data_IF_038421871256
#
_entry.id   IF_038421871256
#
_cell.length_a   1.000
_cell.length_b   1.000
_cell.length_c   1.000
_cell.angle_alpha   90.00
_cell.angle_beta   90.00
_cell.angle_gamma   90.00
#
_symmetry.space_group_name_H-M   'P 1'
#
loop_
_entity.id
_entity.type
_entity.pdbx_description
1 polymer ?
#
# COMPACT_ATOMS: atom_id res chain seq x y z
N UNK A 1 32.25 -3.13 6.71
CA UNK A 1 33.27 -1.79 7.43
C UNK A 1 33.36 -2.61 8.82
N UNK A 2 34.76 -2.17 9.32
CA UNK A 2 34.57 -2.84 11.04
C UNK A 2 34.63 -1.30 12.02
N UNK A 3 33.86 -1.58 12.92
CA UNK A 3 33.75 -1.02 14.41
C UNK A 3 33.26 -1.81 15.38
N UNK A 4 33.86 -2.78 16.16
CA UNK A 4 34.53 -2.40 17.33
C UNK A 4 33.44 -2.71 18.65
N UNK A 5 33.52 -3.60 19.56
CA UNK A 5 32.73 -2.99 20.71
C UNK A 5 33.96 -3.07 21.50
N UNK A 6 33.84 -1.78 22.37
CA UNK A 6 34.63 -1.86 23.87
C UNK A 6 33.62 -0.28 24.57
N UNK A 7 33.53 -0.93 25.81
CA UNK A 7 33.32 0.14 27.05
C UNK A 7 31.67 -0.28 27.30
N UNK A 8 30.87 -1.11 28.03
CA UNK A 8 31.00 -1.11 29.72
C UNK A 8 31.01 -0.04 30.36
N UNK A 9 29.56 -0.23 31.05
CA UNK A 9 28.86 0.82 31.75
C UNK A 9 29.81 0.87 33.37
N UNK A 10 29.01 2.29 34.08
CA UNK A 10 28.56 1.64 35.26
C UNK A 10 27.53 2.68 35.66
N UNK A 11 26.70 2.84 36.56
CA UNK A 11 25.69 3.81 36.99
C UNK A 11 25.49 4.65 38.39
N UNK A 12 24.99 5.79 37.99
CA UNK A 12 24.49 6.92 38.98
C UNK A 12 23.20 7.04 39.78
N UNK A 13 22.58 6.68 40.41
CA UNK A 13 21.56 6.79 41.25
C UNK A 13 21.71 8.70 41.64
N UNK A 14 20.06 9.56 41.58
CA UNK A 14 19.73 10.19 42.71
C UNK A 14 18.51 10.71 42.52
N UNK A 15 17.38 10.56 43.66
CA UNK A 15 16.24 11.05 43.89
C UNK A 15 16.31 12.27 44.16
N UNK A 16 14.86 13.08 43.76
CA UNK A 16 14.48 14.05 44.50
C UNK A 16 13.04 14.36 44.01
N UNK A 17 12.39 13.75 45.48
CA UNK A 17 10.67 14.53 45.33
C UNK A 17 10.62 15.41 45.77
N UNK A 18 9.79 16.30 44.69
CA UNK A 18 8.74 17.44 45.03
C UNK A 18 7.62 17.20 45.14
N UNK A 19 6.70 17.81 46.53
CA UNK A 19 5.43 17.71 46.81
C UNK A 19 5.04 19.37 46.70
N UNK A 20 3.83 18.81 46.35
CA UNK A 20 2.31 19.89 46.74
C UNK A 20 2.57 21.12 45.71
N UNK A 21 1.45 21.56 45.80
CA UNK A 21 0.49 22.49 45.56
C UNK A 21 -0.77 21.93 44.83
N UNK A 22 -2.55 22.05 45.62
CA UNK A 22 -3.43 22.37 45.16
C UNK A 22 -3.31 23.48 45.08
N UNK A 23 -4.89 23.94 43.74
CA UNK A 23 -5.64 25.31 43.66
C UNK A 23 -6.82 24.80 42.75
N UNK A 24 -7.45 24.62 43.15
CA UNK A 24 -8.81 24.80 42.43
C UNK A 24 -9.40 26.29 42.43
N UNK A 25 -10.19 26.98 41.73
CA UNK A 25 -11.53 27.16 41.73
C UNK A 25 -12.76 26.82 40.91
N UNK A 26 -13.91 26.78 41.70
CA UNK A 26 -15.22 26.68 41.61
C UNK A 26 -15.84 27.40 39.83
N UNK A 27 -16.61 26.59 40.06
CA UNK A 27 -18.36 26.62 38.81
C UNK A 27 -18.67 27.83 38.82
N UNK A 28 -19.53 27.92 37.89
CA UNK A 28 -20.31 29.22 38.04
C UNK A 28 -21.65 28.44 36.67
N UNK A 29 -22.35 28.15 37.18
CA UNK A 29 -23.75 27.47 36.68
C UNK A 29 -24.53 29.41 36.19
N UNK A 30 -24.54 29.52 34.72
CA UNK A 30 -25.98 30.55 34.50
C UNK A 30 -26.93 29.28 33.73
N UNK A 31 -27.71 29.76 34.40
CA UNK A 31 -29.42 29.23 33.42
C UNK A 31 -30.19 29.95 33.05
N UNK A 32 -31.17 29.87 31.72
CA UNK A 32 -32.32 30.24 31.28
C UNK A 32 -32.54 31.54 30.48
N UNK A 33 -33.50 31.58 30.12
CA UNK A 33 -34.37 30.99 29.70
C UNK A 33 -35.19 30.61 27.93
N UNK A 34 -36.08 30.27 28.09
CA UNK A 34 -36.73 29.40 26.43
C UNK A 34 -37.54 29.75 25.86
N UNK A 35 -37.90 29.73 24.52
CA UNK A 35 -39.15 29.48 23.90
C UNK A 35 -39.27 30.75 23.01
N UNK A 36 -40.22 30.61 21.90
CA UNK A 36 -39.70 30.06 20.83
C UNK A 36 -40.60 30.72 19.06
N UNK A 37 -40.31 30.37 18.05
CA UNK A 37 -40.98 30.94 17.14
C UNK A 37 -40.60 30.54 15.87
N UNK A 38 -41.56 29.45 15.54
CA UNK A 38 -42.11 28.71 13.93
C UNK A 38 -42.54 29.54 13.32
N UNK A 39 -42.00 29.55 11.93
CA UNK A 39 -42.67 29.87 10.13
C UNK A 39 -42.20 28.81 9.63
N UNK A 40 -43.68 28.15 9.45
CA UNK A 40 -43.95 27.47 8.17
C UNK A 40 -43.81 28.36 7.10
N UNK A 41 -42.90 28.25 6.00
CA UNK A 41 -43.48 28.58 4.74
C UNK A 41 -43.31 27.43 3.60
N UNK A 42 -44.81 26.84 2.97
CA UNK A 42 -44.40 26.39 1.98
C UNK A 42 -44.26 27.04 0.85
N UNK A 43 -42.96 26.49 -0.09
CA UNK A 43 -42.94 26.83 -1.26
C UNK A 43 -43.10 25.87 -2.46
N UNK A 44 -44.03 25.68 -3.23
CA UNK A 44 -44.43 24.44 -4.40
C UNK A 44 -43.42 24.95 -5.52
N UNK A 45 -42.57 24.28 -6.48
CA UNK A 45 -41.71 24.38 -7.23
C UNK A 45 -41.59 24.84 -8.37
N UNK A 46 -40.92 24.83 -9.30
CA UNK A 46 -40.81 24.82 -10.70
C UNK A 46 -39.39 24.16 -10.58
N UNK A 47 -39.55 23.26 -11.73
CA UNK A 47 -38.80 22.63 -11.61
C UNK A 47 -37.38 22.72 -13.04
N UNK A 48 -36.25 22.72 -13.33
CA UNK A 48 -35.17 22.08 -13.78
C UNK A 48 -33.98 21.33 -13.26
N UNK A 49 -33.34 20.40 -14.33
CA UNK A 49 -32.90 19.08 -14.27
C UNK A 49 -32.02 18.84 -13.11
N UNK A 50 -32.36 17.04 -12.72
CA UNK A 50 -31.52 16.72 -11.56
C UNK A 50 -29.99 16.74 -12.12
N UNK A 51 -29.10 17.35 -12.35
CA UNK A 51 -27.64 16.57 -11.42
C UNK A 51 -27.56 16.11 -10.41
N UNK A 52 -27.94 14.82 -10.13
CA UNK A 52 -27.76 14.26 -8.85
C UNK A 52 -25.78 14.74 -8.30
N UNK A 53 -25.90 15.49 -7.48
CA UNK A 53 -24.95 15.96 -6.59
C UNK A 53 -24.31 14.75 -5.93
N UNK A 54 -22.96 14.47 -6.03
CA UNK A 54 -22.24 13.20 -5.77
C UNK A 54 -22.23 13.38 -4.00
N UNK A 55 -22.86 11.89 -3.58
CA UNK A 55 -22.81 11.82 -2.85
C UNK A 55 -21.70 12.00 -1.50
N UNK A 56 -22.17 12.74 -0.97
CA UNK A 56 -20.89 13.00 0.15
C UNK A 56 -21.07 12.38 1.51
N UNK A 57 -20.28 10.79 1.10
CA UNK A 57 -19.76 9.73 1.39
C UNK A 57 -19.54 10.10 2.95
N UNK A 58 -20.15 10.59 3.82
CA UNK A 58 -18.79 10.68 5.13
C UNK A 58 -18.96 9.76 5.78
N UNK A 59 -17.24 9.31 5.63
CA UNK A 59 -16.74 8.01 6.42
C UNK A 59 -16.91 7.93 7.66
N UNK A 60 -17.19 6.73 8.35
CA UNK A 60 -17.61 6.58 9.56
C UNK A 60 -16.94 7.16 11.05
N UNK A 61 -17.94 7.98 11.79
CA UNK A 61 -16.99 8.69 12.70
C UNK A 61 -16.47 7.86 14.00
N UNK A 62 -15.19 7.45 14.12
CA UNK A 62 -15.15 6.83 15.43
C UNK A 62 -15.42 7.92 16.88
N UNK A 63 -15.93 6.73 17.82
CA UNK A 63 -16.54 7.52 18.93
C UNK A 63 -15.11 6.96 19.94
N UNK A 64 -14.21 7.20 20.38
CA UNK A 64 -13.67 6.85 21.61
C UNK A 64 -13.23 7.59 22.48
N UNK A 65 -12.67 7.64 23.66
CA UNK A 65 -12.37 8.56 24.61
C UNK A 65 -11.17 9.57 24.20
N UNK A 66 -11.41 10.25 23.57
CA UNK A 66 -9.73 11.22 23.48
C UNK A 66 -8.76 11.82 24.85
N UNK A 67 -7.92 10.83 24.91
CA UNK A 67 -6.95 11.74 25.54
C UNK A 67 -6.85 13.35 25.29
N UNK A 68 -6.08 14.15 26.51
CA UNK A 68 -5.93 15.74 25.93
C UNK A 68 -5.12 15.72 24.33
N UNK A 69 -5.60 16.13 23.48
CA UNK A 69 -5.35 16.48 22.44
C UNK A 69 -3.55 17.07 22.34
N UNK A 70 -2.44 16.42 22.00
CA UNK A 70 -1.41 16.81 21.57
C UNK A 70 -1.79 17.69 20.90
N UNK A 71 -0.84 18.84 21.39
CA UNK A 71 -1.15 19.83 20.07
C UNK A 71 0.75 20.60 20.10
N UNK A 72 0.54 21.18 18.88
CA UNK A 72 1.91 21.73 18.16
C UNK A 72 2.08 23.07 18.96
N UNK A 73 2.89 24.01 18.47
CA UNK A 73 3.20 24.92 19.81
C UNK A 73 2.28 26.10 18.82
N UNK A 74 1.53 25.83 17.65
CA UNK A 74 0.20 26.78 17.08
C UNK A 74 -0.93 26.31 17.37
N UNK A 75 -0.87 25.24 18.34
CA UNK A 75 -2.52 24.48 18.46
C UNK A 75 -3.06 23.87 17.90
N UNK A 76 -2.86 23.21 16.91
CA UNK A 76 -3.44 22.14 16.01
C UNK A 76 -3.05 20.84 16.79
N UNK A 77 -3.57 19.88 16.17
CA UNK A 77 -3.39 18.68 16.83
C UNK A 77 -2.31 18.00 16.35
N UNK A 78 -1.16 17.40 16.86
CA UNK A 78 0.02 16.93 16.58
C UNK A 78 0.15 15.85 16.38
N UNK A 79 0.68 15.43 15.06
CA UNK A 79 0.84 13.88 14.16
C UNK A 79 1.87 13.68 14.36
N UNK A 80 3.48 14.74 14.40
CA UNK A 80 4.53 14.80 13.92
C UNK A 80 5.50 13.24 14.55
N UNK A 81 5.99 12.45 13.99
CA UNK A 81 6.72 11.66 14.54
C UNK A 81 6.88 10.87 13.49
N UNK A 82 7.89 9.57 13.92
CA UNK A 82 8.19 8.19 12.86
C UNK A 82 7.29 6.95 13.35
N UNK A 83 6.29 6.88 12.10
CA UNK A 83 5.27 5.66 12.46
C UNK A 83 5.04 4.59 11.85
N UNK A 84 5.14 3.68 12.42
CA UNK A 84 5.26 2.55 11.61
C UNK A 84 4.00 1.13 12.49
N UNK A 85 3.56 0.13 11.40
CA UNK A 85 3.02 -0.76 11.88
C UNK A 85 3.75 -1.43 12.82
N UNK A 86 3.13 -2.08 14.13
CA UNK A 86 3.75 -3.23 15.19
C UNK A 86 3.23 -4.60 14.94
N UNK A 87 2.25 -4.56 14.40
CA UNK A 87 1.19 -6.26 14.03
C UNK A 87 1.22 -6.14 12.36
N UNK A 88 0.77 -7.86 12.03
CA UNK A 88 0.74 -8.10 10.91
C UNK A 88 -0.49 -8.55 11.10
N UNK A 89 -1.43 -7.38 9.95
CA UNK A 89 -2.77 -7.69 9.87
C UNK A 89 -2.82 -7.57 8.15
N UNK A 90 -3.28 -9.16 7.80
CA UNK A 90 -4.07 -8.90 6.22
C UNK A 90 -4.87 -7.96 5.95
N UNK A 91 -4.35 -6.99 4.34
CA UNK A 91 -5.37 -5.94 3.60
C UNK A 91 -6.77 -7.08 3.63
N UNK A 92 -7.30 -7.87 3.23
CA UNK A 92 -8.45 -8.51 2.75
C UNK A 92 -8.19 -9.74 3.83
N UNK A 93 -9.69 -10.03 4.65
CA UNK A 93 -10.32 -11.01 5.86
C UNK A 93 -9.95 -12.27 4.86
N UNK A 94 -9.43 -12.87 5.16
CA UNK A 94 -9.47 -14.68 5.00
C UNK A 94 -11.05 -15.32 4.99
N UNK A 95 -11.26 -15.71 3.78
CA UNK A 95 -12.59 -16.14 4.16
C UNK A 95 -13.22 -17.02 5.06
N UNK A 96 -12.35 -18.15 5.68
CA UNK A 96 -12.47 -18.89 6.53
C UNK A 96 -13.01 -18.31 7.92
N UNK A 97 -13.01 -17.07 8.02
CA UNK A 97 -13.66 -15.80 8.82
C UNK A 97 -14.88 -15.29 8.93
N UNK A 98 -15.40 -15.46 7.64
CA UNK A 98 -16.55 -14.70 7.27
C UNK A 98 -16.48 -13.08 7.64
N UNK A 99 -17.70 -12.95 8.63
CA UNK A 99 -18.14 -11.38 8.98
C UNK A 99 -17.22 -11.04 10.48
N UNK A 100 -16.50 -12.49 10.97
CA UNK A 100 -15.56 -12.10 12.00
C UNK A 100 -14.45 -11.42 12.65
N UNK A 101 -14.76 -10.02 12.77
CA UNK A 101 -13.71 -9.04 13.20
C UNK A 101 -12.32 -9.47 13.63
N UNK A 102 -12.61 -10.04 14.88
CA UNK A 102 -11.27 -10.13 15.42
C UNK A 102 -10.57 -11.68 15.81
N UNK A 103 -9.35 -12.35 15.53
CA UNK A 103 -8.94 -13.30 16.21
C UNK A 103 -9.23 -13.60 17.73
N UNK A 104 -8.94 -14.58 18.13
CA UNK A 104 -8.99 -15.08 19.46
C UNK A 104 -7.18 -14.95 19.92
N UNK A 105 -7.25 -14.92 21.07
CA UNK A 105 -5.77 -14.62 21.29
C UNK A 105 -4.92 -16.22 21.36
N UNK A 106 -5.82 -17.19 21.29
CA UNK A 106 -4.76 -18.30 20.85
C UNK A 106 -4.79 -18.99 19.35
N UNK A 107 -5.76 -18.04 18.26
CA UNK A 107 -5.49 -17.90 17.06
C UNK A 107 -4.22 -17.44 16.76
N UNK A 108 -4.13 -16.63 17.37
CA UNK A 108 -2.85 -15.23 17.12
C UNK A 108 -1.84 -15.86 17.32
N UNK A 109 -1.75 -16.87 18.32
CA UNK A 109 -0.69 -17.79 18.85
C UNK A 109 0.33 -18.56 17.71
N UNK A 110 -1.03 -19.16 17.88
CA UNK A 110 -1.08 -20.64 16.65
C UNK A 110 -0.64 -20.03 14.98
N UNK A 111 -1.29 -18.40 14.41
CA UNK A 111 -0.92 -17.77 13.48
C UNK A 111 0.91 -18.00 13.46
N UNK A 112 1.22 -17.13 14.62
CA UNK A 112 2.79 -16.36 14.88
C UNK A 112 3.46 -17.92 14.65
N UNK A 113 3.53 -18.63 15.50
CA UNK A 113 4.06 -19.94 15.91
C UNK A 113 3.90 -20.83 13.93
N UNK A 114 2.91 -20.72 13.20
CA UNK A 114 2.94 -21.45 11.86
C UNK A 114 3.75 -20.18 10.92
N UNK A 115 3.95 -18.67 11.01
CA UNK A 115 4.60 -17.91 10.17
C UNK A 115 5.87 -18.89 10.75
N UNK A 116 6.33 -18.17 12.22
CA UNK A 116 7.86 -18.67 12.00
C UNK A 116 8.47 -19.77 11.77
N UNK A 117 7.46 -21.29 11.89
CA UNK A 117 7.40 -22.07 11.12
C UNK A 117 8.19 -22.19 9.56
N UNK A 118 7.30 -21.33 9.05
CA UNK A 118 7.44 -21.41 7.35
C UNK A 118 8.55 -20.16 7.11
N UNK A 119 8.86 -19.14 7.97
CA UNK A 119 10.19 -18.52 7.77
C UNK A 119 11.21 -19.30 7.89
N UNK A 120 11.69 -20.01 9.40
CA UNK A 120 12.40 -20.88 9.49
C UNK A 120 12.88 -22.28 8.72
N UNK A 121 11.55 -23.05 8.01
CA UNK A 121 11.82 -23.70 6.92
C UNK A 121 12.30 -22.95 5.27
N UNK A 122 11.99 -22.07 5.29
CA UNK A 122 12.47 -20.71 4.16
C UNK A 122 14.19 -20.70 4.29
N UNK A 123 14.16 -20.49 5.13
CA UNK A 123 15.96 -20.04 5.34
C UNK A 123 16.82 -21.16 5.59
N UNK A 124 16.39 -22.92 5.96
CA UNK A 124 16.94 -23.74 5.94
C UNK A 124 17.00 -25.28 4.75
N UNK A 125 16.35 -24.59 4.05
CA UNK A 125 15.91 -25.71 2.98
C UNK A 125 16.91 -26.29 1.89
N UNK A 126 17.45 -27.14 1.86
CA UNK A 126 17.99 -28.58 1.14
C UNK A 126 17.14 -28.22 -0.35
N UNK A 127 15.63 -27.99 -0.52
CA UNK A 127 15.14 -27.40 -1.74
C UNK A 127 16.11 -26.87 -3.38
N UNK A 128 17.16 -26.54 -2.99
CA UNK A 128 18.38 -26.75 -3.78
C UNK A 128 19.15 -27.46 -4.78
N UNK A 129 18.16 -27.81 -5.56
CA UNK A 129 19.17 -28.85 -7.18
C UNK A 129 20.09 -27.96 -7.54
N UNK A 130 21.01 -28.21 -6.65
CA UNK A 130 22.49 -26.99 -7.83
C UNK A 130 22.43 -27.75 -9.23
N UNK A 131 22.49 -26.41 -9.68
CA UNK A 131 22.21 -25.67 -11.46
C UNK A 131 21.04 -25.70 -11.36
N UNK A 132 20.11 -25.86 -11.00
CA UNK A 132 18.57 -25.53 -11.33
C UNK A 132 18.40 -24.15 -11.43
N UNK A 133 17.59 -23.74 -11.92
CA UNK A 133 17.12 -22.29 -12.32
C UNK A 133 16.77 -21.37 -10.89
N UNK A 134 16.02 -22.33 -10.17
CA UNK A 134 15.52 -21.94 -8.63
C UNK A 134 16.73 -21.87 -7.70
N UNK A 135 17.98 -22.96 -7.95
CA UNK A 135 19.26 -22.81 -7.27
C UNK A 135 20.17 -21.28 -7.21
N UNK A 136 19.58 -20.53 -8.62
CA UNK A 136 20.21 -19.34 -8.60
C UNK A 136 18.96 -18.49 -8.69
N UNK A 137 18.41 -18.44 -8.89
CA UNK A 137 17.13 -17.32 -8.60
C UNK A 137 16.73 -17.19 -6.72
N UNK A 138 17.48 -18.54 -6.32
CA UNK A 138 17.11 -18.61 -4.66
C UNK A 138 18.22 -17.24 -4.25
N UNK A 139 18.87 -16.43 -4.68
CA UNK A 139 19.88 -14.97 -3.97
C UNK A 139 19.56 -14.03 -2.69
N UNK A 140 18.41 -14.55 -2.80
CA UNK A 140 17.61 -13.86 -1.32
C UNK A 140 16.85 -15.10 -0.72
N UNK A 141 17.33 -15.81 0.22
CA UNK A 141 16.94 -15.69 1.56
C UNK A 141 15.92 -14.51 2.35
N UNK A 142 14.33 -15.19 1.75
CA UNK A 142 13.83 -13.80 2.16
C UNK A 142 13.76 -13.98 3.69
N UNK A 143 14.02 -14.54 4.69
CA UNK A 143 14.08 -14.14 6.06
C UNK A 143 14.99 -13.17 6.49
N UNK A 144 16.00 -12.30 5.83
CA UNK A 144 16.83 -11.23 6.44
C UNK A 144 15.89 -10.25 5.83
N UNK A 145 15.43 -10.10 4.69
CA UNK A 145 14.37 -8.75 3.98
C UNK A 145 13.17 -8.69 4.69
N UNK A 146 12.40 -9.75 5.17
CA UNK A 146 11.23 -9.83 5.43
C UNK A 146 11.00 -9.40 6.66
N UNK A 147 9.87 -8.67 6.85
CA UNK A 147 9.61 -7.92 8.83
C UNK A 147 8.62 -9.38 8.89
N UNK A 148 9.06 -9.96 10.48
CA UNK A 148 8.57 -10.23 11.06
C UNK A 148 7.63 -9.43 12.44
N UNK A 149 6.66 -9.28 11.93
CA UNK A 149 5.47 -8.76 13.20
C UNK A 149 4.91 -9.81 13.92
N UNK A 150 4.79 -9.38 14.90
CA UNK A 150 3.37 -10.60 15.78
C UNK A 150 2.04 -10.10 14.45
N UNK A 151 1.38 -11.17 14.75
CA UNK A 151 -0.26 -11.30 14.30
C UNK A 151 -0.99 -10.38 14.98
N UNK A 152 -1.75 -9.43 14.24
CA UNK A 152 -2.62 -9.06 14.79
C UNK A 152 -4.04 -8.87 15.48
N UNK A 153 -4.95 -8.23 16.01
CA UNK A 153 -6.21 -8.74 16.74
C UNK A 153 -6.86 -9.18 15.44
N UNK A 154 -6.78 -8.22 14.62
CA UNK A 154 -8.01 -7.86 13.17
C UNK A 154 -7.89 -9.39 12.38
N UNK A 155 -8.79 -9.94 11.69
CA UNK A 155 -8.86 -10.73 10.72
C UNK A 155 -8.42 -9.87 9.37
N UNK A 156 -8.66 -8.61 8.97
CA UNK A 156 -8.43 -7.78 8.25
C UNK A 156 -8.01 -6.39 8.22
N UNK A 157 -7.84 -5.14 7.66
CA UNK A 157 -7.15 -3.81 7.87
C UNK A 157 -8.69 -3.68 7.46
N UNK A 158 -9.64 -3.95 5.72
CA UNK A 158 -10.70 -3.80 5.38
C UNK A 158 -11.81 -3.72 7.27
N UNK A 159 -12.29 -2.75 7.09
CA UNK A 159 -13.91 -2.72 8.39
C UNK A 159 -15.22 -2.17 7.17
N UNK A 160 -14.75 -2.09 6.26
CA UNK A 160 -16.49 -1.90 5.39
C UNK A 160 -15.77 -2.28 3.75
N UNK A 161 -16.61 -3.12 3.11
CA UNK A 161 -17.57 -3.75 3.46
C UNK A 161 -17.30 -4.76 4.86
N UNK A 162 -18.50 -5.41 5.60
CA UNK A 162 -18.23 -5.56 6.98
C UNK A 162 -17.64 -6.96 6.66
N UNK A 163 -17.68 -8.22 5.58
CA UNK A 163 -16.79 -9.31 5.31
C UNK A 163 -15.34 -8.83 4.86
N UNK A 164 -14.96 -7.38 4.95
CA UNK A 164 -13.46 -7.01 5.28
C UNK A 164 -12.75 -7.55 3.98
N UNK A 165 -13.37 -7.48 2.64
CA UNK A 165 -12.96 -8.11 1.54
C UNK A 165 -12.96 -6.70 0.77
N UNK A 166 -12.53 -6.26 -0.35
CA UNK A 166 -12.63 -5.48 -1.58
C UNK A 166 -13.62 -5.77 -2.15
N UNK A 167 -14.39 -5.35 -2.95
CA UNK A 167 -15.84 -5.10 -3.39
C UNK A 167 -15.41 -5.29 -4.97
N UNK A 168 -16.10 -6.32 -5.36
CA UNK A 168 -15.90 -6.83 -6.97
C UNK A 168 -15.61 -6.01 -8.04
N UNK A 169 -14.55 -6.32 -8.97
CA UNK A 169 -14.86 -5.09 -10.08
C UNK A 169 -15.28 -5.20 -11.01
N UNK A 170 -16.08 -3.41 -11.49
CA UNK A 170 -17.11 -3.34 -12.40
C UNK A 170 -16.92 -4.05 -13.37
N UNK A 171 -18.06 -4.45 -14.54
CA UNK A 171 -17.73 -5.49 -15.62
C UNK A 171 -16.74 -4.72 -16.52
N UNK A 172 -16.81 -3.60 -16.51
CA UNK A 172 -15.66 -2.95 -17.53
C UNK A 172 -13.86 -2.70 -17.06
N UNK A 173 -13.83 -2.86 -15.41
CA UNK A 173 -12.26 -2.75 -15.21
C UNK A 173 -12.15 -4.65 -15.26
N UNK A 174 -13.13 -5.68 -15.51
CA UNK A 174 -13.18 -7.09 -15.51
C UNK A 174 -12.75 -7.06 -17.13
N UNK A 175 -13.46 -6.20 -17.99
CA UNK A 175 -12.85 -6.19 -19.28
C UNK A 175 -11.57 -5.74 -19.73
N UNK A 176 -11.43 -4.45 -19.01
CA UNK A 176 -9.51 -4.18 -19.00
C UNK A 176 -8.83 -5.25 -18.25
N UNK A 177 -8.94 -5.46 -17.12
CA UNK A 177 -7.90 -7.05 -16.85
C UNK A 177 -7.61 -7.90 -17.91
N UNK A 178 -8.83 -8.53 -18.58
CA UNK A 178 -8.99 -9.55 -19.15
C UNK A 178 -7.79 -9.29 -20.45
N UNK A 179 -8.15 -7.87 -21.08
CA UNK A 179 -7.62 -7.52 -22.64
C UNK A 179 -5.67 -7.58 -21.86
N UNK A 180 -5.88 -6.84 -20.87
CA UNK A 180 -4.36 -6.85 -20.81
C UNK A 180 -3.37 -7.99 -20.53
N UNK A 181 -4.30 -8.70 -19.59
CA UNK A 181 -4.31 -10.62 -19.37
C UNK A 181 -4.30 -11.32 -20.52
N UNK A 182 -4.49 -11.35 -21.97
CA UNK A 182 -4.87 -11.87 -23.13
C UNK A 182 -3.62 -11.19 -23.89
N UNK A 183 -3.10 -9.71 -23.74
CA UNK A 183 -2.16 -9.07 -24.16
C UNK A 183 -0.49 -10.08 -23.54
N UNK A 184 -0.75 -10.09 -22.33
CA UNK A 184 0.58 -10.91 -21.53
C UNK A 184 0.22 -12.05 -21.75
N UNK A 185 -0.42 -12.97 -22.58
CA UNK A 185 -0.61 -14.05 -22.58
C UNK A 185 -0.25 -14.42 -24.01
N UNK A 186 -0.22 -13.53 -25.01
CA UNK A 186 0.46 -13.34 -26.32
C UNK A 186 1.67 -13.29 -25.86
N UNK A 187 2.29 -12.86 -25.07
CA UNK A 187 3.65 -12.62 -24.87
C UNK A 187 4.29 -13.74 -24.34
N UNK A 188 3.52 -14.82 -23.67
CA UNK A 188 4.15 -15.69 -23.28
C UNK A 188 4.07 -17.24 -24.35
N UNK A 189 3.32 -16.94 -25.10
CA UNK A 189 2.84 -18.02 -26.07
C UNK A 189 4.31 -18.68 -26.84
N UNK A 190 5.37 -18.14 -26.85
CA UNK A 190 6.48 -18.84 -27.35
C UNK A 190 7.72 -19.62 -26.36
N UNK A 191 6.73 -19.40 -24.69
CA UNK A 191 7.55 -19.33 -24.18
C UNK A 191 7.98 -20.81 -23.11
N UNK A 192 8.68 -21.52 -22.51
CA UNK A 192 8.82 -22.36 -21.61
C UNK A 192 7.70 -22.35 -20.51
N UNK A 193 7.40 -20.96 -20.15
CA UNK A 193 5.87 -21.38 -19.22
C UNK A 193 4.83 -21.63 -19.79
N UNK A 194 4.48 -21.53 -20.86
CA UNK A 194 3.23 -22.12 -21.39
C UNK A 194 3.84 -23.15 -22.32
N UNK A 195 4.91 -24.05 -22.63
CA UNK A 195 5.22 -25.34 -23.02
C UNK A 195 5.45 -26.11 -21.34
N UNK A 196 5.34 -26.10 -20.42
CA UNK A 196 5.19 -26.24 -19.51
C UNK A 196 3.99 -26.11 -18.55
N UNK A 197 3.00 -25.32 -19.09
CA UNK A 197 1.68 -24.94 -18.00
C UNK A 197 1.96 -24.71 -16.92
N UNK A 198 3.20 -24.10 -16.62
CA UNK A 198 2.99 -23.18 -15.61
C UNK A 198 2.00 -22.39 -15.09
N UNK A 199 1.58 -21.87 -13.67
CA UNK A 199 0.18 -20.71 -13.53
C UNK A 199 0.59 -19.20 -14.36
N UNK A 200 1.91 -19.16 -14.16
CA UNK A 200 1.78 -17.68 -15.10
C UNK A 200 1.01 -17.97 -16.76
N UNK A 201 1.33 -18.79 -17.60
CA UNK A 201 0.65 -19.14 -18.29
C UNK A 201 -0.85 -19.94 -18.39
N UNK A 202 -1.52 -19.84 -17.08
CA UNK A 202 -2.76 -20.57 -16.77
C UNK A 202 -4.09 -19.56 -17.92
N UNK A 203 -4.67 -20.08 -18.83
CA UNK A 203 -5.57 -19.80 -19.88
C UNK A 203 -5.26 -19.23 -21.42
N UNK A 204 -3.67 -19.80 -21.61
CA UNK A 204 -2.89 -19.52 -22.45
C UNK A 204 -2.10 -20.76 -23.41
N UNK A 205 -1.77 -20.48 -24.11
CA UNK A 205 -1.11 -21.65 -25.19
C UNK A 205 0.17 -21.50 -25.51
N UNK A 206 0.62 -22.71 -25.80
CA UNK A 206 2.41 -22.65 -26.21
C UNK A 206 1.97 -22.79 -27.76
N UNK A 207 2.68 -21.70 -28.52
CA UNK A 207 2.88 -21.64 -29.95
C UNK A 207 4.04 -20.78 -30.47
N UNK A 208 3.86 -20.20 -31.71
CA UNK A 208 4.71 -19.60 -32.18
C UNK A 208 4.67 -17.75 -31.80
N UNK A 209 5.67 -16.94 -31.79
CA UNK A 209 5.74 -16.05 -31.80
C UNK A 209 4.17 -15.41 -32.14
N UNK A 210 3.65 -14.35 -30.93
CA UNK A 210 2.56 -14.05 -31.36
C UNK A 210 3.14 -12.46 -31.75
N UNK A 211 2.07 -12.26 -33.15
CA UNK A 211 2.13 -10.64 -33.75
C UNK A 211 2.04 -9.95 -32.79
N UNK A 212 1.37 -9.86 -32.16
CA UNK A 212 0.91 -8.83 -30.80
C UNK A 212 2.12 -8.57 -30.23
N UNK A 213 3.41 -9.03 -30.29
CA UNK A 213 4.31 -8.97 -29.95
C UNK A 213 5.05 -7.24 -29.94
N UNK A 214 4.57 -6.92 -31.24
CA UNK A 214 4.95 -5.67 -31.64
C UNK A 214 3.57 -4.37 -31.38
N UNK A 215 2.81 -4.55 -30.85
CA UNK A 215 1.82 -3.79 -30.90
C UNK A 215 1.71 -3.27 -29.43
N UNK A 216 1.69 -1.60 -29.88
CA UNK A 216 1.94 -0.79 -28.05
C UNK A 216 0.58 -1.87 -27.31
N UNK A 217 1.19 -1.60 -26.16
CA UNK A 217 0.11 -2.43 -25.03
C UNK A 217 -1.06 -1.66 -24.90
N UNK A 218 -2.36 -2.48 -25.00
CA UNK A 218 -3.54 -1.81 -24.55
C UNK A 218 -4.10 -0.74 -23.72
N UNK A 219 -2.72 -0.61 -22.55
CA UNK A 219 -2.83 0.42 -21.32
C UNK A 219 -1.59 0.59 -20.81
N UNK A 220 -1.17 1.57 -20.18
CA UNK A 220 -0.14 2.01 -19.35
C UNK A 220 0.32 0.17 -18.54
N UNK A 221 1.65 0.54 -18.38
CA UNK A 221 2.02 -0.68 -17.69
C UNK A 221 2.54 -0.23 -16.27
N UNK A 222 1.38 -0.82 -15.21
CA UNK A 222 2.17 -0.87 -13.52
C UNK A 222 2.94 -2.13 -13.64
N UNK A 223 2.67 -3.55 -14.37
CA UNK A 223 3.26 -4.52 -13.84
C UNK A 223 4.40 -4.78 -14.93
N UNK A 224 5.15 -5.99 -14.73
CA UNK A 224 6.37 -6.49 -15.85
C UNK A 224 5.14 -7.46 -17.09
N UNK A 225 5.62 -7.08 -18.04
CA UNK A 225 5.43 -7.85 -19.07
C UNK A 225 6.97 -8.70 -19.69
N UNK A 226 6.36 -9.82 -20.27
CA UNK A 226 7.47 -10.56 -21.37
C UNK A 226 8.53 -9.73 -22.57
N UNK A 227 8.12 -8.58 -22.55
CA UNK A 227 9.12 -7.55 -23.39
C UNK A 227 10.08 -6.75 -22.51
N UNK A 228 10.74 -6.25 -23.55
CA UNK A 228 11.52 -5.29 -23.26
C UNK A 228 12.22 -3.84 -24.28
N UNK A 229 11.12 -3.72 -25.36
CA UNK A 229 11.27 -2.57 -26.22
C UNK A 229 11.52 -1.27 -25.82
N UNK A 230 11.03 -1.34 -24.54
CA UNK A 230 11.02 0.63 -23.78
C UNK A 230 10.86 -0.20 -22.64
N UNK A 231 11.51 1.10 -21.66
CA UNK A 231 11.22 1.32 -20.38
C UNK A 231 9.88 0.90 -19.35
N UNK A 232 8.82 1.81 -20.25
CA UNK A 232 7.71 1.31 -20.10
C UNK A 232 6.93 -0.29 -20.10
N UNK A 233 8.06 -1.03 -20.65
CA UNK A 233 7.23 -2.38 -20.94
C UNK A 233 7.98 -3.17 -19.14
N UNK A 234 8.65 -2.79 -18.63
CA UNK A 234 8.70 -2.72 -17.38
C UNK A 234 7.95 -2.31 -16.35
N UNK A 235 7.62 -2.64 -15.25
CA UNK A 235 7.17 -2.39 -13.84
C UNK A 235 7.13 -0.92 -13.43
N UNK A 236 6.59 -0.52 -12.77
CA UNK A 236 6.77 0.28 -11.52
C UNK A 236 8.06 0.21 -11.30
N UNK A 237 8.18 -0.81 -10.02
CA UNK A 237 9.01 -1.03 -9.49
C UNK A 237 10.26 -1.20 -9.89
N UNK A 238 10.42 -2.00 -11.33
CA UNK A 238 11.74 -1.61 -11.94
C UNK A 238 12.25 -0.73 -12.19
N UNK A 239 11.23 0.52 -12.44
CA UNK A 239 11.53 1.76 -13.02
C UNK A 239 11.77 2.55 -11.88
N UNK A 240 11.70 2.11 -10.28
CA UNK A 240 12.08 3.02 -9.24
C UNK A 240 10.66 3.90 -9.24
N UNK A 241 9.55 3.87 -9.76
CA UNK A 241 8.20 4.03 -9.47
C UNK A 241 6.72 3.69 -8.90
N UNK A 242 7.32 2.79 -8.25
CA UNK A 242 6.54 1.53 -7.41
C UNK A 242 6.10 2.99 -6.33
N UNK A 243 5.50 2.66 -5.32
CA UNK A 243 4.39 3.13 -3.85
C UNK A 243 3.24 3.74 -5.25
N UNK A 244 2.34 3.74 -4.07
CA UNK A 244 0.66 3.68 -3.88
C UNK A 244 0.20 4.40 -2.58
N UNK A 245 -0.93 5.61 -3.35
CA UNK A 245 -1.87 6.05 -2.19
C UNK A 245 -3.19 4.76 -2.08
N UNK A 246 -3.82 4.67 -1.27
CA UNK A 246 -3.24 4.46 0.05
C UNK A 246 -1.59 3.65 -0.05
N UNK A 247 -1.24 3.61 1.09
CA UNK A 247 0.08 2.78 1.47
C UNK A 247 -0.30 2.43 3.14
N UNK A 248 -0.12 0.90 2.92
CA UNK A 248 -0.66 0.09 3.91
C UNK A 248 0.97 -0.14 4.75
N UNK A 249 2.08 -0.24 3.87
CA UNK A 249 3.03 -0.91 4.38
C UNK A 249 3.59 -1.84 2.93
N UNK A 250 5.15 -2.76 3.14
CA UNK A 250 5.58 -3.40 2.39
C UNK A 250 5.89 -4.32 3.40
N UNK A 251 6.27 -6.02 2.42
CA UNK A 251 6.45 -6.91 2.89
C UNK A 251 8.14 -6.92 3.80
N UNK A 252 8.62 -6.01 3.41
CA UNK A 252 9.89 -5.62 3.93
C UNK A 252 10.02 -4.30 4.65
N UNK A 253 8.96 -3.74 5.01
CA UNK A 253 9.09 -3.08 6.33
C UNK A 253 8.57 -1.68 5.52
N UNK A 254 8.65 -0.60 5.92
CA UNK A 254 8.84 0.81 6.15
C UNK A 254 8.00 1.58 7.09
N UNK A 255 8.11 3.07 7.35
CA UNK A 255 7.60 3.69 8.18
C UNK A 255 6.89 5.14 7.62
N UNK A 256 6.31 6.07 8.04
CA UNK A 256 5.39 6.88 7.69
C UNK A 256 6.40 8.37 8.80
N UNK A 257 7.18 9.11 8.15
CA UNK A 257 7.98 10.53 8.83
C UNK A 257 6.72 11.68 8.59
N UNK A 258 6.08 11.72 9.73
CA UNK A 258 5.07 12.72 9.24
C UNK A 258 5.48 14.36 10.47
N UNK A 259 6.06 15.68 9.37
CA UNK A 259 6.20 16.88 9.78
C UNK A 259 5.29 17.48 9.47
N UNK A 260 4.81 18.53 10.46
CA UNK A 260 4.08 19.82 10.61
C UNK A 260 4.85 21.28 10.54
N UNK A 261 3.85 21.84 9.68
CA UNK A 261 4.17 23.21 9.90
C UNK A 261 3.28 24.50 9.64
N UNK A 262 2.82 25.16 10.37
CA UNK A 262 1.50 26.13 9.58
C UNK A 262 0.72 26.14 8.81
N UNK A 263 0.14 25.74 8.47
CA UNK A 263 -1.16 25.23 7.34
C UNK A 263 -0.04 24.38 6.22
N UNK A 264 0.70 23.27 6.92
CA UNK A 264 0.88 22.18 5.86
C UNK A 264 1.23 21.18 6.78
N UNK A 265 1.00 19.63 6.22
CA UNK A 265 1.41 18.69 7.23
C UNK A 265 2.11 17.46 5.99
N UNK A 266 3.36 17.22 5.67
CA UNK A 266 4.28 16.47 5.03
C UNK A 266 4.35 14.85 5.47
N UNK A 267 4.13 14.23 4.91
CA UNK A 267 4.20 12.43 4.97
C UNK A 267 5.59 12.07 4.05
N UNK A 268 6.76 12.05 5.04
CA UNK A 268 7.44 10.73 4.35
C UNK A 268 7.44 9.36 4.35
N UNK A 269 6.87 8.24 3.26
CA UNK A 269 6.60 7.15 3.17
C UNK A 269 8.40 6.72 2.62
N UNK A 270 8.55 5.56 3.49
CA UNK A 270 9.36 4.40 3.49
C UNK A 270 8.55 3.38 3.03
N UNK A 271 9.09 3.26 1.71
CA UNK A 271 8.36 1.65 0.91
C UNK A 271 10.02 0.88 0.55
N UNK A 272 9.62 -0.16 0.74
CA UNK A 272 11.09 -0.96 1.00
C UNK A 272 11.65 -0.74 -0.18
N UNK A 273 12.83 -0.76 -0.36
CA UNK A 273 13.50 -1.27 -1.86
C UNK A 273 14.20 0.39 -2.26
N UNK A 274 13.64 1.38 -1.54
CA UNK A 274 14.06 2.61 -2.09
C UNK A 274 13.53 3.29 -3.08
N UNK A 275 11.98 3.17 -2.84
CA UNK A 275 10.74 3.85 -2.93
C UNK A 275 10.64 5.24 -2.73
N UNK A 276 11.23 5.81 -1.48
CA UNK A 276 10.67 6.17 -0.44
C UNK A 276 10.61 8.64 -1.48
N UNK A 277 9.14 8.52 -0.51
CA UNK A 277 8.46 9.81 -1.20
C UNK A 277 8.11 10.77 -0.07
N UNK A 278 8.01 12.10 -0.46
CA UNK A 278 7.55 12.79 0.48
C UNK A 278 6.10 13.01 -0.38
N UNK A 279 5.19 13.38 0.36
CA UNK A 279 3.84 14.20 -0.15
C UNK A 279 3.68 15.50 0.98
N UNK A 280 3.04 16.28 0.12
CA UNK A 280 2.51 17.58 1.09
C UNK A 280 1.27 17.70 0.40
N UNK A 281 0.83 18.38 2.28
CA UNK A 281 -0.89 18.18 2.00
C UNK A 281 -1.13 19.39 2.80
N UNK A 282 -1.42 20.36 1.79
CA UNK A 282 -1.90 22.28 2.51
C UNK A 282 -2.92 22.09 3.57
N UNK A 283 -3.07 22.60 4.46
CA UNK A 283 -3.93 22.64 5.42
C UNK A 283 -4.73 23.97 4.64
N UNK A 284 -5.98 23.74 4.24
CA UNK A 284 -6.98 25.07 3.20
C UNK A 284 -7.84 24.53 2.75
N UNK A 285 -8.33 25.83 2.21
CA UNK A 285 -9.84 25.21 1.70
C UNK A 285 -10.01 25.54 0.36
N UNK A 286 -8.79 26.33 -0.20
CA UNK A 286 -8.35 26.19 -1.72
C UNK A 286 -9.39 24.97 -2.04
N UNK A 287 -9.54 24.82 -3.43
CA UNK A 287 -10.55 24.04 -4.50
C UNK A 287 -9.00 23.02 -4.84
N UNK A 288 -9.32 21.87 -5.35
CA UNK A 288 -8.14 20.77 -6.21
C UNK A 288 -8.10 21.43 -7.11
N UNK A 289 -6.87 21.10 -7.39
CA UNK A 289 -5.95 21.50 -8.74
C UNK A 289 -7.06 21.00 -10.21
N UNK A 290 -7.18 21.57 -11.05
CA UNK A 290 -8.44 21.57 -12.15
C UNK A 290 -7.98 20.20 -12.89
N UNK A 291 -9.17 19.51 -13.24
CA UNK A 291 -9.29 17.84 -12.94
C UNK A 291 -8.19 17.52 -14.46
N UNK A 292 -7.96 18.60 -15.21
CA UNK A 292 -7.07 18.17 -16.47
C UNK A 292 -5.29 17.89 -15.88
N UNK A 293 -5.15 18.32 -15.16
CA UNK A 293 -3.58 18.59 -13.89
C UNK A 293 -3.48 17.73 -12.69
N UNK A 294 -3.13 16.50 -13.89
CA UNK A 294 -3.46 15.03 -12.74
C UNK A 294 -1.65 15.17 -11.95
N UNK A 295 -1.67 14.89 -10.62
CA UNK A 295 -0.63 14.58 -9.94
C UNK A 295 -0.25 13.00 -9.47
N UNK A 296 1.28 12.26 -9.45
CA UNK A 296 1.66 11.33 -9.47
C UNK A 296 0.99 10.29 -8.28
N UNK A 297 0.73 11.37 -7.18
CA UNK A 297 0.22 10.61 -5.99
C UNK A 297 -1.11 11.39 -5.54
N UNK A 298 -1.77 12.16 -6.59
CA UNK A 298 -3.57 12.99 -6.35
C UNK A 298 -2.59 14.34 -5.57
N UNK A 299 -3.66 15.08 -6.25
CA UNK A 299 -3.37 16.47 -5.12
C UNK A 299 -4.72 16.12 -4.10
N UNK A 300 -3.55 16.48 -2.72
CA UNK A 300 -4.19 16.28 -1.38
C UNK A 300 -4.87 17.66 -0.87
N UNK A 301 -5.98 17.55 -0.12
CA UNK A 301 -6.37 18.88 0.25
C UNK A 301 -6.85 18.48 2.00
N UNK A 302 -6.02 19.24 2.86
CA UNK A 302 -6.22 18.67 4.22
C UNK A 302 -7.04 19.64 5.07
N UNK A 303 -7.67 19.32 6.43
CA UNK A 303 -8.40 20.25 7.02
C UNK A 303 -8.47 19.55 8.23
N UNK A 304 -8.75 20.41 9.97
CA UNK A 304 -9.21 19.08 10.87
C UNK A 304 -10.47 19.56 11.63
N UNK A 305 -10.98 18.22 11.73
CA UNK A 305 -11.94 17.82 12.35
C UNK A 305 -11.68 17.33 14.10
N UNK A 306 -11.64 18.84 14.88
CA UNK A 306 -11.40 18.27 15.79
C UNK A 306 -10.15 18.02 16.08
N UNK A 307 -9.72 16.41 16.49
CA UNK A 307 -8.07 16.05 16.78
C UNK A 307 -8.05 15.28 15.49
N UNK A 308 -8.63 15.08 14.67
CA UNK A 308 -8.39 14.13 13.34
C UNK A 308 -8.42 15.44 11.91
N UNK A 309 -7.14 14.75 11.52
CA UNK A 309 -6.71 15.52 10.35
C UNK A 309 -7.68 14.77 9.31
N UNK A 310 -8.24 15.35 8.46
CA UNK A 310 -9.01 14.42 7.07
C UNK A 310 -8.23 15.53 5.87
N UNK A 311 -7.93 14.35 4.86
CA UNK A 311 -7.34 14.71 3.56
C UNK A 311 -8.28 14.06 2.18
N UNK A 312 -8.54 14.94 1.98
CA UNK A 312 -9.12 14.75 0.42
C UNK A 312 -8.08 14.73 -0.82
N UNK A 313 -7.87 13.44 -1.70
CA UNK A 313 -7.05 13.31 -2.50
C UNK A 313 -8.16 12.78 -3.65
N UNK A 314 -7.58 13.58 -4.82
CA UNK A 314 -8.22 13.42 -5.95
C UNK A 314 -7.00 13.71 -7.48
N UNK A 315 -7.44 13.68 -8.56
CA UNK A 315 -6.05 13.89 -9.67
C UNK A 315 -5.11 13.35 -9.47
N UNK A 316 -5.35 11.74 -9.41
CA UNK A 316 -4.51 10.82 -9.83
C UNK A 316 -4.35 10.75 -11.23
N UNK A 317 -2.69 10.40 -11.27
CA UNK A 317 -2.09 10.12 -12.49
C UNK A 317 -2.70 8.74 -13.30
N UNK A 318 -3.22 8.99 -14.42
CA UNK A 318 -3.64 7.59 -15.34
C UNK A 318 -2.25 6.33 -15.05
N UNK A 319 -0.83 6.88 -14.90
CA UNK A 319 0.33 6.23 -14.65
C UNK A 319 0.74 5.89 -13.34
N UNK A 320 -0.18 6.16 -12.22
CA UNK A 320 -0.06 5.28 -10.87
C UNK A 320 -1.23 4.08 -10.37
N UNK A 321 -1.03 3.45 -10.17
CA UNK A 321 -1.90 2.04 -9.55
C UNK A 321 -1.92 1.48 -8.40
N UNK A 322 -3.10 1.61 -7.76
CA UNK A 322 -3.57 1.35 -6.52
C UNK A 322 -4.66 -0.03 -6.97
N UNK A 323 -4.83 -1.38 -6.92
CA UNK A 323 -5.01 -2.24 -7.09
C UNK A 323 -6.07 -2.12 -8.50
N UNK A 324 -5.55 -1.86 -9.39
CA UNK A 324 -6.30 -1.54 -10.74
C UNK A 324 -6.99 -0.18 -10.85
N UNK A 325 -7.05 0.90 -9.59
CA UNK A 325 -7.28 2.03 -9.70
C UNK A 325 -6.41 3.14 -10.34
N UNK A 326 -6.82 3.77 -11.17
CA UNK A 326 -5.83 4.92 -11.77
C UNK A 326 -6.65 6.78 -11.17
N UNK A 327 -6.66 7.11 -12.68
CA UNK A 327 -7.24 8.24 -12.69
C UNK A 327 -8.59 8.66 -11.84
N UNK A 328 -9.45 7.44 -11.49
CA UNK A 328 -10.51 7.76 -11.07
C UNK A 328 -10.75 7.74 -9.34
N UNK A 329 -9.49 7.27 -9.14
CA UNK A 329 -9.40 6.78 -7.41
C UNK A 329 -8.93 8.56 -6.85
N UNK A 330 -10.67 8.07 -5.91
CA UNK A 330 -10.65 9.22 -4.79
C UNK A 330 -10.98 8.32 -3.39
N UNK A 331 -9.28 9.16 -2.73
CA UNK A 331 -9.55 9.20 -1.10
C UNK A 331 -9.55 9.92 -0.19
N UNK A 332 -10.37 9.72 0.80
CA UNK A 332 -10.68 10.39 2.06
C UNK A 332 -10.02 9.72 3.12
N UNK A 333 -9.06 10.18 3.54
CA UNK A 333 -8.18 10.03 4.79
C UNK A 333 -8.53 10.54 6.06
N UNK A 334 -8.56 9.96 7.50
CA UNK A 334 -8.75 10.47 8.60
C UNK A 334 -7.51 9.93 9.45
N UNK A 335 -6.73 10.68 10.00
CA UNK A 335 -5.72 10.80 10.93
C UNK A 335 -5.86 11.07 11.88
N UNK A 336 -6.01 10.49 12.92
CA UNK A 336 -6.55 10.60 13.90
C UNK A 336 -5.52 10.15 15.37
N UNK A 337 -4.67 11.01 16.15
CA UNK A 337 -3.93 10.79 17.33
C UNK A 337 -4.43 10.47 18.43
N UNK A 338 -4.80 9.31 18.65
CA UNK A 338 -5.54 8.44 20.11
C UNK A 338 -5.04 8.65 21.25
N UNK A 339 -3.48 8.43 21.49
CA UNK A 339 -2.44 8.51 22.91
C UNK A 339 -0.86 9.15 22.43
N UNK A 340 -0.30 9.22 22.90
CA UNK A 340 0.96 9.59 23.18
C UNK A 340 2.08 9.07 21.70
N UNK A 341 1.78 7.49 21.82
CA UNK A 341 2.28 6.67 20.88
C UNK A 341 1.28 5.74 19.80
N UNK A 342 0.02 5.83 19.83
CA UNK A 342 -1.19 5.54 18.46
C UNK A 342 -1.42 6.46 17.73
N UNK A 343 -1.68 6.46 16.01
CA UNK A 343 -2.39 7.26 15.29
C UNK A 343 -3.38 6.37 14.78
N UNK A 344 -4.25 6.36 14.67
CA UNK A 344 -5.43 5.96 13.63
C UNK A 344 -5.15 6.22 12.33
N UNK A 345 -5.05 5.69 11.81
CA UNK A 345 -5.50 5.66 10.27
C UNK A 345 -6.44 5.30 9.44
N UNK A 346 -7.53 6.08 9.64
CA UNK A 346 -9.00 5.32 8.23
C UNK A 346 -8.97 6.41 7.03
N UNK A 347 -9.06 5.43 5.89
CA UNK A 347 -8.97 5.91 4.46
C UNK A 347 -10.26 4.94 3.85
N UNK A 348 -11.86 5.49 3.43
CA UNK A 348 -12.30 5.96 2.16
C UNK A 348 -11.91 5.46 1.27
N UNK A 349 -11.79 4.57 0.13
CA UNK A 349 -11.35 4.12 -1.24
C UNK A 349 -12.28 4.54 -2.17
N UNK A 350 -12.37 5.05 -3.27
CA UNK A 350 -13.83 5.25 -4.05
C UNK A 350 -12.70 4.99 -5.57
N UNK A 351 -13.29 4.52 -6.59
CA UNK A 351 -12.83 4.65 -7.62
C UNK A 351 -14.31 3.40 -8.75
N UNK A 352 -15.40 4.32 -9.05
CA UNK A 352 -16.56 3.91 -9.47
C UNK A 352 -16.32 3.17 -11.19
N UNK A 353 -15.23 3.45 -11.34
CA UNK A 353 -14.71 2.69 -12.55
C UNK A 353 -13.81 1.23 -12.20
N UNK A 354 -13.44 1.22 -11.14
CA UNK A 354 -12.69 -0.09 -10.68
C UNK A 354 -13.63 -1.36 -9.64
N UNK A 355 -14.12 -0.37 -9.05
CA UNK A 355 -14.74 -1.41 -7.93
C UNK A 355 -16.41 -1.16 -7.82
N UNK A 356 -17.27 -1.83 -7.70
CA UNK A 356 -19.11 -1.64 -7.45
C UNK A 356 -18.97 -1.03 -5.96
N UNK A 357 -18.39 -0.74 -5.28
CA UNK A 357 -19.00 -0.23 -4.26
C UNK A 357 -16.96 1.08 -3.46
N UNK A 358 -17.35 1.58 -2.62
CA UNK A 358 -16.28 2.21 -2.08
C UNK A 358 -15.76 1.29 -0.82
N UNK A 359 -14.95 1.44 0.03
CA UNK A 359 -14.71 0.61 0.59
C UNK A 359 -13.59 1.15 1.80
N UNK A 360 -13.41 1.03 3.31
CA UNK A 360 -12.83 1.81 4.32
C UNK A 360 -11.74 0.70 4.70
N UNK A 361 -10.92 1.50 5.04
CA UNK A 361 -9.25 0.60 5.87
C UNK A 361 -9.15 1.62 7.09
N UNK A 362 -8.74 0.55 7.81
CA UNK A 362 -8.41 1.16 9.53
C UNK A 362 -6.94 0.10 9.74
N UNK A 363 -6.39 1.25 9.61
CA UNK A 363 -4.40 0.63 10.30
C UNK A 363 -4.23 1.59 11.66
N UNK A 364 -4.01 1.26 12.98
CA UNK A 364 -3.42 1.56 13.84
C UNK A 364 -1.78 2.06 13.49
N UNK A 365 -1.07 3.17 13.98
CA UNK A 365 0.20 2.72 13.27
C UNK A 365 1.14 3.36 14.92
N UNK A 366 1.90 3.05 15.13
CA UNK A 366 2.61 3.27 16.45
C UNK A 366 3.91 4.27 16.78
N UNK A 367 4.26 5.05 17.38
CA UNK A 367 5.15 6.08 17.26
C UNK A 367 6.48 4.97 18.06
N UNK A 368 7.73 5.13 16.85
CA UNK A 368 8.78 4.48 17.11
C UNK A 368 9.71 5.77 17.78
N UNK A 369 10.93 5.17 18.46
CA UNK A 369 11.98 5.67 19.94
C UNK A 369 12.40 6.76 18.61
N UNK A 370 12.34 8.07 19.81
CA UNK A 370 13.30 9.18 18.89
C UNK A 370 14.65 9.37 19.33
N UNK A 371 15.34 8.00 19.81
CA UNK A 371 16.93 7.98 20.08
C UNK A 371 17.30 8.02 18.97
N UNK A 372 17.93 9.41 18.93
CA UNK A 372 18.23 10.74 17.99
C UNK A 372 18.01 10.49 16.89
N UNK A 373 17.05 11.25 16.11
CA UNK A 373 16.81 11.93 15.16
C UNK A 373 16.90 10.92 14.17
N UNK A 374 16.58 9.81 14.03
CA UNK A 374 16.86 8.33 13.04
C UNK A 374 16.90 8.84 11.36
N UNK A 375 18.12 9.39 10.68
CA UNK A 375 18.34 9.81 9.53
C UNK A 375 18.24 8.49 9.17
N UNK A 376 16.78 8.62 8.30
CA UNK A 376 17.13 6.98 7.24
C UNK A 376 17.83 7.64 6.22
N UNK A 377 19.11 7.45 5.62
CA UNK A 377 19.59 7.63 4.51
C UNK A 377 18.52 7.56 3.00
N UNK A 378 18.08 8.29 2.36
CA UNK A 378 16.92 8.11 1.60
C UNK A 378 17.34 6.91 0.61
N UNK A 379 16.63 5.86 0.63
CA UNK A 379 16.85 4.90 -0.32
C UNK A 379 16.36 5.40 -1.66
N UNK A 380 17.41 5.67 -2.58
CA UNK A 380 16.94 6.37 -3.67
C UNK A 380 17.58 5.23 -5.04
N UNK A 381 16.01 4.43 -4.78
CA UNK A 381 16.02 3.22 -5.97
C UNK A 381 17.02 3.70 -7.65
N UNK A 382 16.32 5.10 -7.47
CA UNK A 382 17.10 5.69 -8.48
C UNK A 382 18.63 5.73 -9.21
N UNK A 383 19.36 6.14 -7.92
CA UNK A 383 20.59 6.08 -7.77
C UNK A 383 21.26 4.81 -7.50
N UNK A 384 21.83 3.75 -8.55
CA UNK A 384 21.95 2.71 -8.74
C UNK A 384 21.05 1.19 -9.72
N UNK A 385 19.98 2.01 -9.77
CA UNK A 385 18.82 1.07 -11.04
C UNK A 385 19.92 0.53 -12.05
N UNK A 386 20.66 0.14 -12.06
CA UNK A 386 21.73 -0.58 -13.36
C UNK A 386 21.08 -1.90 -14.12
N UNK A 387 20.21 -2.06 -13.05
CA UNK A 387 19.03 -3.37 -13.52
C UNK A 387 17.95 -3.24 -14.66
N UNK A 388 17.50 -1.94 -14.64
CA UNK A 388 16.95 -1.51 -16.00
C UNK A 388 17.66 -1.04 -17.07
N UNK A 389 18.82 -0.51 -16.90
CA UNK A 389 19.36 -0.27 -18.59
C UNK A 389 20.04 -1.53 -18.56
N UNK A 390 20.62 -2.62 -17.97
CA UNK A 390 21.58 -4.10 -18.56
C UNK A 390 20.21 -4.27 -18.92
N UNK A 391 18.94 -4.48 -17.94
CA UNK A 391 18.50 -5.30 -19.09
C UNK A 391 17.75 -5.10 -20.57
N UNK A 392 17.27 -3.68 -20.84
CA UNK A 392 17.42 -3.27 -22.02
C UNK A 392 18.06 -3.67 -23.14
N UNK A 393 19.47 -3.36 -22.55
CA UNK A 393 20.84 -3.57 -23.37
C UNK A 393 21.10 -5.02 -23.67
N UNK A 394 21.02 -5.91 -22.84
CA UNK A 394 20.81 -7.02 -22.67
C UNK A 394 19.55 -7.45 -23.74
N UNK A 395 18.23 -7.37 -23.89
CA UNK A 395 17.48 -7.52 -24.71
C UNK A 395 18.21 -7.44 -26.41
N UNK A 396 18.49 -6.31 -26.59
CA UNK A 396 19.29 -5.64 -27.66
C UNK A 396 20.37 -6.24 -28.34
N UNK A 397 21.10 -6.89 -27.42
CA UNK A 397 22.26 -7.70 -27.34
C UNK A 397 21.88 -8.87 -28.13
N UNK A 398 20.79 -10.04 -27.61
CA UNK A 398 20.32 -11.10 -27.51
C UNK A 398 19.39 -11.24 -28.67
N UNK A 399 18.92 -9.89 -29.02
CA UNK A 399 17.89 -9.53 -30.59
C UNK A 399 19.35 -9.73 -31.34
N UNK A 400 20.53 -8.65 -31.61
CA UNK A 400 21.33 -8.57 -32.50
C UNK A 400 22.21 -10.03 -32.67
N UNK A 401 22.51 -10.90 -31.52
CA UNK A 401 22.70 -11.90 -31.12
C UNK A 401 21.88 -13.28 -32.44
N UNK A 402 20.86 -13.03 -32.54
CA UNK A 402 19.68 -13.73 -33.67
C UNK A 402 19.55 -13.57 -34.21
N UNK A 403 19.41 -12.44 -34.36
CA UNK A 403 19.83 -11.96 -36.17
C UNK A 403 20.84 -12.44 -36.93
N UNK A 404 22.32 -12.53 -36.39
CA UNK A 404 22.99 -13.13 -36.57
C UNK A 404 23.16 -15.11 -36.85
N UNK A 405 22.26 -14.99 -36.14
CA UNK A 405 22.14 -16.84 -36.52
C UNK A 405 22.89 -17.73 -35.03
N UNK A 406 23.20 -17.22 -33.77
CA UNK A 406 23.46 -16.89 -32.47
C UNK A 406 22.43 -16.64 -31.10
N UNK A 407 22.45 -18.24 -30.68
CA UNK A 407 21.53 -18.32 -29.73
C UNK A 407 19.85 -17.93 -29.73
N UNK A 408 19.07 -18.78 -29.24
CA UNK A 408 17.78 -18.68 -29.16
C UNK A 408 16.87 -17.25 -30.21
N UNK A 409 15.59 -17.50 -30.30
CA UNK A 409 14.94 -16.45 -30.45
C UNK A 409 14.78 -15.52 -28.85
N UNK A 410 15.09 -14.38 -28.59
CA UNK A 410 14.50 -13.43 -27.87
C UNK A 410 12.77 -13.51 -26.97
N UNK A 411 12.10 -13.69 -28.42
CA UNK A 411 10.92 -14.07 -27.92
C UNK A 411 10.80 -15.06 -27.20
N UNK A 412 11.23 -16.33 -27.30
CA UNK A 412 11.07 -17.33 -26.57
C UNK A 412 11.53 -17.60 -24.92
N UNK A 413 12.26 -16.55 -24.90
CA UNK A 413 12.68 -16.08 -23.60
C UNK A 413 11.96 -15.68 -22.24
N UNK A 414 11.93 -16.33 -21.39
CA UNK A 414 11.17 -15.76 -20.15
C UNK A 414 12.04 -14.74 -19.65
N UNK A 415 11.65 -13.17 -19.36
CA UNK A 415 12.23 -11.82 -19.09
C UNK A 415 11.39 -11.41 -17.99
N UNK A 416 10.53 -11.50 -17.36
CA UNK A 416 9.83 -11.46 -16.64
C UNK A 416 10.12 -11.18 -15.41
N UNK A 417 10.34 -10.27 -14.01
CA UNK A 417 11.40 -10.61 -13.11
C UNK A 417 10.21 -11.14 -12.21
N UNK A 418 11.03 -11.83 -11.10
CA UNK A 418 10.06 -13.32 -10.50
C UNK A 418 9.71 -14.08 -11.61
N UNK A 419 9.73 -14.21 -12.73
CA UNK A 419 9.82 -15.53 -13.85
C UNK A 419 8.58 -15.51 -14.34
N UNK A 420 8.02 -16.04 -15.08
CA UNK A 420 7.00 -16.62 -16.32
C UNK A 420 6.13 -17.47 -15.61
N UNK A 421 6.67 -18.36 -14.49
CA UNK A 421 5.92 -19.10 -13.90
C UNK A 421 4.65 -18.85 -12.57
N UNK A 422 4.31 -17.41 -12.81
CA UNK A 422 4.00 -16.94 -11.52
C UNK A 422 3.81 -16.88 -10.28
N UNK A 423 5.10 -16.81 -9.98
CA UNK A 423 6.10 -16.43 -8.31
C UNK A 423 5.48 -14.13 -8.63
N UNK A 424 4.45 -14.06 -9.30
CA UNK A 424 4.14 -12.62 -8.84
C UNK A 424 3.90 -12.67 -7.84
N UNK A 425 4.74 -12.22 -6.82
CA UNK A 425 4.57 -11.52 -5.30
C UNK A 425 4.37 -9.49 -5.66
N UNK A 426 2.96 -9.88 -6.29
CA UNK A 426 2.69 -8.27 -6.88
C UNK A 426 1.17 -8.77 -7.08
N UNK A 427 0.35 -9.99 -7.03
CA UNK A 427 -0.74 -10.19 -7.49
C UNK A 427 -0.77 -10.66 -5.70
N UNK A 428 -1.63 -10.17 -4.78
CA UNK A 428 -2.58 -11.02 -3.92
C UNK A 428 -3.43 -11.74 -4.82
N UNK A 429 -3.52 -13.01 -4.42
CA UNK A 429 -4.17 -14.10 -4.50
C UNK A 429 -5.52 -13.16 -4.18
N UNK A 430 -6.21 -12.51 -5.33
CA UNK A 430 -7.78 -11.83 -4.49
C UNK A 430 -8.45 -13.32 -4.04
N UNK A 431 -8.41 -14.23 -4.37
CA UNK A 431 -9.23 -15.60 -3.73
C UNK A 431 -8.66 -17.06 -3.87
N UNK A 432 -8.61 -18.04 -3.25
CA UNK A 432 -8.43 -19.34 -2.99
C UNK A 432 -7.38 -18.98 -2.53
N UNK A 433 -6.71 -20.65 -2.02
CA UNK A 433 -5.85 -20.80 -1.17
C UNK A 433 -4.58 -20.24 -1.57
N UNK A 434 -3.84 -20.16 -2.47
CA UNK A 434 -2.85 -19.42 -2.67
C UNK A 434 -2.89 -17.50 -2.28
N UNK A 435 -4.45 -17.21 -1.59
CA UNK A 435 -4.68 -15.74 -1.01
C UNK A 435 -4.45 -16.20 0.34
N UNK A 436 -4.33 -17.53 0.89
CA UNK A 436 -3.93 -17.51 2.48
C UNK A 436 -2.45 -16.90 2.05
N UNK A 437 -2.03 -16.49 3.06
CA UNK A 437 -0.73 -17.03 3.15
C UNK A 437 0.20 -17.75 3.62
N UNK A 438 -0.64 -18.66 4.81
CA UNK A 438 -0.48 -20.13 5.16
C UNK A 438 -1.27 -21.19 4.85
N UNK A 439 -1.37 -21.27 3.47
CA UNK A 439 -2.00 -22.16 2.60
C UNK A 439 -0.49 -22.56 2.04
N UNK A 440 -0.99 -24.36 2.52
CA UNK A 440 0.07 -24.91 1.90
C UNK A 440 0.36 -25.18 0.41
N UNK A 441 1.42 -24.32 -0.44
CA UNK A 441 1.66 -24.25 -1.73
C UNK A 441 1.22 -26.06 -2.53
N UNK A 442 1.87 -26.58 -1.95
CA UNK A 442 1.33 -28.24 -2.55
C UNK A 442 -0.21 -29.11 -2.40
N UNK A 443 -0.91 -28.46 -3.26
CA UNK A 443 -1.98 -29.00 -4.09
C UNK A 443 -1.96 -28.89 -5.52
#
# INVERSE_FOLDING_TARGET
MLINEKERGRPLLASAAITIALLLPTIRVVTGPTSPGSFVGVVVASGEGTHTPAATNKAPTVTGKTAPALKTAWGEPDLQGIWSRDVDIPLQRPTKYGDREFLTDAERAELDRRIADIVGRDSTDTRRVRGTERDVNAEFVQAPFTMHLPVGKRTSLIIDPQNGRIPPPTPEAQKARDVLRQFQLALLEPTSACKQQLPGCAGGKYGPVSPRRNETSPMYLSASINRADGPEDRSLAERCLSGALPDFGSWTGGFSRIVQAPGEVSIFYDIGGGHGRYRQIPITTALHLPANLRQWWGDSRGGWEGNTLVVDVTNFSPKSDFQGAHENLHLVERWTRLDADTIEYVVTIDDPTTWTKPWTVKQELKKQSDAANRIYYEPRCHEGNFGLPALLRGARVAEQAFAEGRGPDPATLCIVINGCGGFVRGGFADEGPDADPFADPVR
#
